data_IF_262233820787
#
_entry.id   IF_262233820787
#
_cell.length_a   1.000
_cell.length_b   1.000
_cell.length_c   1.000
_cell.angle_alpha   90.00
_cell.angle_beta   90.00
_cell.angle_gamma   90.00
#
_symmetry.space_group_name_H-M   'P 1'
#
loop_
_entity.id
_entity.type
_entity.pdbx_description
1 polymer ?
#
# COMPACT_ATOMS: atom_id res chain seq x y z
N UNK A 1 -25.07 -0.87 18.71
CA UNK A 1 -25.21 -0.04 20.25
C UNK A 1 -23.82 1.01 19.95
N UNK A 2 -23.89 2.20 19.17
CA UNK A 2 -25.46 3.43 19.66
C UNK A 2 -25.15 3.55 21.09
N UNK A 3 -24.68 4.53 21.40
CA UNK A 3 -24.37 5.43 22.68
C UNK A 3 -23.15 5.06 23.97
N UNK A 4 -22.02 5.40 23.78
CA UNK A 4 -21.07 5.21 24.85
C UNK A 4 -19.89 6.56 24.88
N UNK A 5 -20.44 7.38 24.23
CA UNK A 5 -19.32 8.36 23.97
C UNK A 5 -19.63 9.93 24.37
N UNK A 6 -20.96 9.96 24.48
CA UNK A 6 -21.02 11.68 24.58
C UNK A 6 -21.37 12.23 26.05
N UNK A 7 -20.50 11.22 26.98
CA UNK A 7 -21.52 11.28 28.54
C UNK A 7 -19.90 11.98 29.00
N UNK A 8 -18.97 12.16 29.15
CA UNK A 8 -17.86 12.47 29.39
C UNK A 8 -17.20 14.04 29.77
N UNK A 9 -17.93 15.28 28.82
CA UNK A 9 -17.32 16.29 28.58
C UNK A 9 -18.27 17.41 29.08
N UNK A 10 -19.25 17.33 29.81
CA UNK A 10 -19.83 18.21 30.50
C UNK A 10 -19.90 17.99 32.28
N UNK A 11 -18.66 17.70 33.02
CA UNK A 11 -18.58 18.25 34.39
C UNK A 11 -18.41 19.68 33.88
N UNK A 12 -19.29 20.67 35.23
CA UNK A 12 -18.61 21.92 35.07
C UNK A 12 -17.53 22.25 35.98
N UNK A 13 -16.24 22.14 35.13
CA UNK A 13 -14.90 22.44 36.06
C UNK A 13 -15.29 23.86 36.37
N UNK A 14 -15.65 23.81 37.93
CA UNK A 14 -16.12 24.87 38.68
C UNK A 14 -14.23 25.49 38.89
N UNK A 15 -13.77 26.17 38.38
CA UNK A 15 -12.68 27.13 38.40
C UNK A 15 -12.19 27.61 39.76
N UNK A 16 -12.16 27.51 40.74
CA UNK A 16 -11.85 28.10 41.97
C UNK A 16 -10.92 28.68 41.73
N UNK A 17 -10.96 30.25 42.02
CA UNK A 17 -9.75 30.93 41.84
C UNK A 17 -8.42 30.46 42.53
N UNK A 18 -7.14 30.33 42.13
CA UNK A 18 -6.05 30.21 43.34
C UNK A 18 -5.72 31.26 43.73
N UNK A 19 -6.22 30.95 45.53
CA UNK A 19 -5.76 32.25 46.09
C UNK A 19 -4.52 31.87 46.67
N UNK A 20 -3.64 32.97 46.66
CA UNK A 20 -2.07 32.40 47.10
C UNK A 20 -2.26 33.13 48.94
N UNK A 21 -1.66 32.63 49.11
CA UNK A 21 -1.70 32.75 50.92
C UNK A 21 -0.41 33.33 51.10
N UNK A 22 0.05 34.27 51.56
CA UNK A 22 1.66 34.86 52.19
C UNK A 22 0.87 35.15 53.46
N UNK A 23 0.75 34.39 54.59
CA UNK A 23 0.93 34.65 55.67
C UNK A 23 -0.32 35.64 56.03
N UNK A 24 -0.07 35.81 57.70
CA UNK A 24 -1.58 36.46 58.43
C UNK A 24 -1.17 37.80 57.96
N UNK A 25 -2.43 38.28 57.41
CA UNK A 25 -3.00 39.38 57.24
C UNK A 25 -3.07 40.38 56.36
N UNK A 26 -2.40 40.18 55.20
CA UNK A 26 -2.95 40.98 53.63
C UNK A 26 -3.08 40.59 52.58
N UNK A 27 -4.22 39.96 52.06
CA UNK A 27 -4.35 39.70 50.86
C UNK A 27 -4.26 40.29 49.73
N UNK A 28 -2.91 40.31 49.09
CA UNK A 28 -2.02 40.78 47.67
C UNK A 28 -2.73 39.77 46.68
N UNK A 29 -2.82 40.29 45.68
CA UNK A 29 -3.05 40.00 44.01
C UNK A 29 -1.78 38.82 44.16
N UNK A 30 -2.28 37.94 43.67
CA UNK A 30 -0.86 37.09 43.43
C UNK A 30 -0.16 37.39 41.81
N UNK A 31 1.33 37.32 42.05
CA UNK A 31 1.73 38.23 40.77
C UNK A 31 1.13 37.65 39.37
N UNK A 32 0.44 38.71 38.78
CA UNK A 32 0.04 38.29 37.62
C UNK A 32 0.93 37.63 36.52
N UNK A 33 0.69 36.61 36.10
CA UNK A 33 1.56 36.26 34.99
C UNK A 33 1.74 37.42 33.73
N UNK A 34 3.13 37.71 33.64
CA UNK A 34 3.52 38.86 32.68
C UNK A 34 3.26 38.46 31.22
N UNK A 35 2.48 39.20 30.42
CA UNK A 35 2.23 39.03 29.17
C UNK A 35 3.13 38.39 28.24
N UNK A 36 4.79 38.55 28.55
CA UNK A 36 6.28 38.10 28.12
C UNK A 36 5.77 36.45 28.34
N UNK A 37 5.88 35.71 29.50
CA UNK A 37 5.36 34.88 30.35
C UNK A 37 4.24 33.97 29.30
N UNK A 38 3.21 34.74 29.08
CA UNK A 38 2.12 33.70 28.27
C UNK A 38 2.00 33.75 26.73
N UNK A 39 3.65 34.91 26.60
CA UNK A 39 3.67 34.74 25.04
C UNK A 39 5.06 33.61 24.87
N UNK A 40 5.83 33.40 25.61
CA UNK A 40 6.91 32.22 25.73
C UNK A 40 6.23 31.04 25.97
N UNK A 41 4.97 30.87 26.75
CA UNK A 41 4.52 29.41 26.79
C UNK A 41 3.31 28.97 25.11
N UNK A 42 2.89 30.21 24.97
CA UNK A 42 2.10 30.24 23.72
C UNK A 42 3.42 29.69 22.36
N UNK A 43 3.95 29.79 22.35
CA UNK A 43 5.29 29.97 21.56
C UNK A 43 5.80 28.24 21.71
N UNK A 44 6.02 28.32 22.76
CA UNK A 44 6.67 26.41 23.24
C UNK A 44 5.48 25.70 22.75
N UNK A 45 4.29 26.04 23.01
CA UNK A 45 2.94 24.60 22.85
C UNK A 45 2.97 25.22 21.23
N UNK A 46 2.67 26.07 20.54
CA UNK A 46 2.85 25.73 18.80
C UNK A 46 4.38 25.47 18.39
N UNK A 47 5.42 25.43 18.65
CA UNK A 47 6.40 24.86 18.55
C UNK A 47 6.33 22.68 18.98
N UNK A 48 5.96 22.42 19.72
CA UNK A 48 6.04 21.43 20.57
C UNK A 48 4.77 20.99 19.03
N UNK A 49 3.72 21.21 19.17
CA UNK A 49 2.80 20.52 18.28
C UNK A 49 3.57 20.58 17.01
N UNK A 50 4.21 21.22 16.69
CA UNK A 50 4.77 21.50 14.87
C UNK A 50 5.92 20.37 15.20
N UNK A 51 6.90 19.97 16.20
CA UNK A 51 7.74 18.99 15.96
C UNK A 51 6.95 17.38 16.11
N UNK A 52 5.77 17.50 16.86
CA UNK A 52 4.84 16.35 17.16
C UNK A 52 4.66 15.67 15.76
N UNK A 53 3.97 16.68 14.89
CA UNK A 53 2.89 16.65 13.74
C UNK A 53 4.39 15.99 13.05
N UNK A 54 5.33 16.67 12.36
CA UNK A 54 6.67 16.68 12.28
C UNK A 54 6.63 15.05 12.22
N UNK A 55 7.15 14.48 13.65
CA UNK A 55 7.76 13.07 13.42
C UNK A 55 6.30 12.33 13.32
N UNK A 56 5.17 12.83 13.19
CA UNK A 56 4.04 12.36 13.42
C UNK A 56 3.82 11.76 11.62
N UNK A 57 4.38 12.83 10.85
CA UNK A 57 4.60 12.72 9.01
C UNK A 57 5.30 12.08 8.65
N UNK A 58 6.63 12.04 9.45
CA UNK A 58 7.56 11.38 8.93
C UNK A 58 7.26 9.39 9.28
N UNK A 59 6.80 9.44 10.53
CA UNK A 59 6.40 7.86 10.72
C UNK A 59 5.15 7.41 9.52
N UNK A 60 3.80 8.64 9.29
CA UNK A 60 3.03 7.95 8.21
C UNK A 60 3.65 7.56 6.75
N UNK A 61 4.41 8.78 6.42
CA UNK A 61 5.46 7.93 4.82
C UNK A 61 6.24 6.72 5.15
N UNK A 62 6.29 6.61 5.90
CA UNK A 62 7.51 5.47 6.31
C UNK A 62 6.54 3.85 5.88
N UNK A 63 5.16 4.08 6.72
CA UNK A 63 4.09 3.01 6.62
C UNK A 63 3.63 3.13 5.28
N UNK A 64 3.54 4.74 4.77
CA UNK A 64 3.34 4.19 2.94
C UNK A 64 3.99 3.77 2.76
N UNK A 65 5.64 3.92 2.39
CA UNK A 65 6.68 3.23 1.77
C UNK A 65 6.66 1.88 1.98
N UNK A 66 6.79 0.92 3.30
CA UNK A 66 6.50 0.05 3.54
C UNK A 66 5.10 -1.12 2.58
N UNK A 67 4.03 -0.02 2.63
CA UNK A 67 3.07 -0.41 1.85
C UNK A 67 2.81 -0.48 0.24
N UNK A 68 3.91 0.22 -0.29
CA UNK A 68 4.31 0.63 -1.54
C UNK A 68 5.00 -0.69 -2.38
N UNK A 69 6.01 -0.78 -1.42
CA UNK A 69 6.82 -1.56 -1.37
C UNK A 69 6.43 -3.07 -1.30
N UNK A 70 5.42 -3.60 -0.78
CA UNK A 70 4.82 -4.37 -0.20
C UNK A 70 3.34 -4.60 -1.87
N UNK A 71 2.96 -3.55 -2.31
CA UNK A 71 2.27 -3.86 -3.27
C UNK A 71 2.94 -4.23 -4.75
N UNK A 72 4.87 -3.45 -4.56
CA UNK A 72 5.28 -3.66 -6.00
C UNK A 72 5.84 -5.12 -5.75
N UNK A 73 6.04 -5.90 -4.69
CA UNK A 73 6.51 -7.08 -4.38
C UNK A 73 5.32 -7.98 -5.14
N UNK A 74 3.91 -7.62 -4.69
CA UNK A 74 2.64 -8.45 -5.08
C UNK A 74 2.57 -8.46 -6.41
N UNK A 75 3.01 -7.21 -7.34
CA UNK A 75 2.48 -7.32 -8.29
C UNK A 75 3.89 -8.26 -9.03
N UNK A 76 5.09 -8.08 -8.99
CA UNK A 76 6.27 -9.05 -8.99
C UNK A 76 5.86 -10.60 -8.80
N UNK A 77 5.15 -11.20 -8.00
CA UNK A 77 5.02 -12.51 -7.44
C UNK A 77 3.98 -12.99 -8.53
N UNK A 78 2.44 -11.91 -8.72
CA UNK A 78 1.48 -12.37 -9.45
C UNK A 78 2.03 -12.57 -10.97
N UNK A 79 3.21 -11.69 -11.83
CA UNK A 79 3.65 -11.57 -12.56
C UNK A 79 4.95 -12.99 -12.79
N UNK A 80 5.22 -13.19 -11.70
CA UNK A 80 5.92 -14.50 -11.75
C UNK A 80 5.33 -15.71 -11.67
N UNK A 81 4.36 -16.26 -11.03
CA UNK A 81 3.17 -16.75 -11.06
C UNK A 81 2.62 -17.08 -12.25
N UNK A 82 2.73 -16.22 -13.62
CA UNK A 82 1.76 -16.59 -14.68
C UNK A 82 2.49 -16.47 -16.23
N UNK A 83 3.89 -16.03 -16.01
CA UNK A 83 4.81 -17.01 -16.84
C UNK A 83 4.50 -18.30 -17.59
N UNK A 84 4.89 -19.20 -16.61
CA UNK A 84 5.05 -20.79 -16.69
C UNK A 84 3.36 -21.29 -17.46
N UNK A 85 2.71 -20.93 -16.39
CA UNK A 85 1.04 -21.02 -17.14
C UNK A 85 0.51 -20.54 -18.37
N UNK A 86 0.98 -19.11 -18.82
CA UNK A 86 0.69 -18.92 -19.73
C UNK A 86 1.35 -19.31 -21.00
N UNK A 87 2.49 -19.55 -20.72
CA UNK A 87 3.45 -20.49 -21.95
C UNK A 87 2.81 -21.75 -22.33
N UNK A 88 2.59 -22.55 -21.17
CA UNK A 88 1.87 -24.09 -20.86
C UNK A 88 1.15 -24.01 -22.09
N UNK A 89 0.00 -22.61 -21.84
CA UNK A 89 -1.30 -22.79 -22.61
C UNK A 89 -1.27 -22.51 -24.03
N UNK A 90 -0.16 -21.46 -24.25
CA UNK A 90 0.16 -21.71 -25.27
C UNK A 90 0.33 -22.85 -26.26
N UNK A 91 1.30 -23.74 -25.48
CA UNK A 91 1.95 -24.97 -26.02
C UNK A 91 0.09 -26.13 -26.32
N UNK A 92 -0.58 -25.74 -25.74
CA UNK A 92 -1.35 -26.57 -25.46
C UNK A 92 -2.95 -26.01 -26.37
N UNK A 93 -3.01 -24.67 -26.73
CA UNK A 93 -3.59 -24.12 -27.90
C UNK A 93 -2.97 -24.34 -28.80
N UNK A 94 -2.14 -24.60 -29.53
CA UNK A 94 -1.19 -24.91 -30.90
C UNK A 94 -1.88 -26.31 -30.97
N UNK A 95 -1.66 -27.25 -30.00
CA UNK A 95 -2.34 -28.37 -30.32
C UNK A 95 -3.73 -28.74 -30.54
N UNK A 96 -4.57 -27.81 -30.65
CA UNK A 96 -6.20 -27.82 -30.59
C UNK A 96 -6.35 -27.21 -32.23
N UNK A 97 -6.92 -28.93 -33.06
CA UNK A 97 -7.51 -28.67 -34.21
C UNK A 97 -8.52 -27.55 -35.06
N UNK A 98 -9.00 -26.90 -33.79
CA UNK A 98 -9.72 -25.86 -34.15
C UNK A 98 -9.76 -24.25 -33.31
N UNK A 99 -8.56 -24.23 -32.68
CA UNK A 99 -8.83 -22.96 -32.49
C UNK A 99 -8.25 -21.76 -32.99
N UNK A 100 -9.31 -20.68 -32.91
CA UNK A 100 -9.38 -19.40 -33.75
C UNK A 100 -7.77 -19.00 -33.76
N UNK A 101 -7.28 -19.00 -34.66
CA UNK A 101 -5.84 -18.06 -34.96
C UNK A 101 -6.02 -16.62 -34.08
N UNK A 102 -7.19 -16.02 -34.03
CA UNK A 102 -7.40 -14.81 -32.92
C UNK A 102 -6.66 -15.20 -31.66
N UNK A 103 -7.80 -15.94 -31.09
CA UNK A 103 -7.35 -16.30 -29.64
C UNK A 103 -5.73 -16.89 -29.36
N UNK A 104 -5.53 -17.64 -30.12
CA UNK A 104 -3.61 -18.34 -30.23
C UNK A 104 -2.81 -16.87 -30.15
N UNK A 105 -3.02 -15.88 -30.56
CA UNK A 105 -1.94 -14.65 -31.34
C UNK A 105 -2.35 -13.92 -30.08
N UNK A 106 -3.34 -14.04 -29.86
CA UNK A 106 -3.98 -13.07 -28.60
C UNK A 106 -2.65 -13.22 -26.89
N UNK A 107 -3.13 -14.73 -26.97
CA UNK A 107 -2.48 -15.13 -25.61
C UNK A 107 -1.08 -15.64 -25.95
N UNK A 108 -0.41 -15.71 -26.86
CA UNK A 108 0.78 -15.33 -26.99
C UNK A 108 1.46 -14.09 -27.00
N UNK A 109 0.63 -12.93 -27.24
CA UNK A 109 0.79 -11.46 -27.37
C UNK A 109 0.79 -11.24 -25.58
N UNK A 110 -0.07 -11.44 -24.87
CA UNK A 110 -0.07 -11.46 -23.69
C UNK A 110 0.84 -12.32 -22.98
N UNK A 111 1.25 -13.70 -23.34
CA UNK A 111 2.90 -13.86 -22.67
C UNK A 111 4.07 -13.31 -22.68
N UNK A 112 4.17 -12.63 -24.02
CA UNK A 112 5.21 -11.57 -24.54
C UNK A 112 5.33 -9.95 -23.33
N UNK A 113 4.24 -10.15 -23.42
CA UNK A 113 3.51 -8.81 -22.07
C UNK A 113 3.85 -8.83 -20.96
N UNK A 114 3.34 -10.37 -20.15
CA UNK A 114 3.82 -10.63 -18.62
C UNK A 114 5.33 -10.16 -18.81
N UNK A 115 5.89 -10.84 -19.54
CA UNK A 115 7.76 -11.18 -19.38
C UNK A 115 8.05 -9.30 -19.52
N UNK A 116 7.72 -8.69 -20.42
CA UNK A 116 7.61 -7.40 -20.60
C UNK A 116 7.50 -6.67 -19.07
N UNK A 117 6.72 -6.74 -18.76
CA UNK A 117 6.07 -6.33 -17.29
C UNK A 117 7.18 -6.39 -16.30
N UNK A 118 7.19 -7.74 -15.79
CA UNK A 118 8.01 -8.17 -15.17
C UNK A 118 9.40 -7.28 -15.02
N UNK A 119 9.89 -6.98 -15.98
CA UNK A 119 11.25 -6.46 -16.10
C UNK A 119 10.70 -4.81 -16.24
N UNK A 120 10.10 -3.99 -16.56
CA UNK A 120 9.04 -3.16 -15.78
C UNK A 120 9.20 -2.92 -14.24
N UNK A 121 8.54 -4.01 -13.64
CA UNK A 121 8.66 -3.87 -12.37
C UNK A 121 9.59 -4.07 -11.62
N UNK A 122 10.47 -5.03 -11.79
CA UNK A 122 11.99 -4.99 -11.09
C UNK A 122 12.84 -4.25 -11.26
N UNK A 123 12.73 -3.50 -12.79
CA UNK A 123 13.41 -1.82 -12.74
C UNK A 123 12.83 -1.04 -12.05
N UNK A 124 11.48 -0.51 -11.69
CA UNK A 124 10.47 0.26 -11.00
C UNK A 124 10.77 -0.64 -9.42
N UNK A 125 11.09 -1.76 -8.93
CA UNK A 125 11.39 -1.92 -7.63
C UNK A 125 12.65 -1.32 -7.11
N UNK A 126 13.95 -1.76 -8.02
CA UNK A 126 15.29 -1.36 -8.09
C UNK A 126 15.61 0.17 -7.54
N UNK A 127 14.50 0.80 -8.69
CA UNK A 127 14.55 2.64 -8.21
C UNK A 127 14.16 3.06 -7.19
N UNK A 128 12.98 2.15 -6.64
CA UNK A 128 12.18 2.66 -5.55
C UNK A 128 12.99 1.69 -3.99
N UNK A 129 13.49 0.90 -4.23
CA UNK A 129 14.39 -0.21 -3.38
C UNK A 129 15.82 0.27 -3.10
N UNK A 130 16.48 1.29 -4.18
CA UNK A 130 17.73 2.32 -4.42
C UNK A 130 17.77 3.29 -3.55
N UNK A 131 17.01 4.02 -2.90
CA UNK A 131 16.30 4.88 -1.69
C UNK A 131 16.91 4.08 -0.37
N UNK A 132 17.07 2.56 -0.18
CA UNK A 132 17.14 1.82 0.91
C UNK A 132 17.60 0.33 0.84
N UNK A 133 19.31 -0.03 0.43
CA UNK A 133 19.79 -1.06 0.18
C UNK A 133 19.49 -2.43 -0.25
N UNK A 134 20.49 -2.69 -0.73
CA UNK A 134 21.10 -3.84 -1.80
C UNK A 134 19.96 -5.72 -1.26
N UNK A 135 19.68 -5.99 -1.82
CA UNK A 135 19.49 -7.32 -2.08
C UNK A 135 19.52 -7.96 -3.12
N UNK A 136 19.94 -9.14 -3.33
CA UNK A 136 20.15 -10.27 -4.34
C UNK A 136 19.28 -11.26 -4.03
N UNK A 137 18.53 -12.07 -5.31
CA UNK A 137 18.01 -12.64 -5.42
C UNK A 137 18.46 -14.24 -6.05
N UNK A 138 18.97 -15.34 -5.66
CA UNK A 138 19.47 -16.50 -6.92
C UNK A 138 18.31 -17.90 -7.11
N UNK A 139 18.61 -18.46 -8.25
CA UNK A 139 17.43 -18.87 -9.05
C UNK A 139 17.66 -20.60 -8.26
N UNK A 140 16.23 -20.82 -8.49
CA UNK A 140 15.75 -22.62 -8.60
C UNK A 140 15.07 -22.98 -8.94
N UNK A 141 15.34 -23.57 -9.73
CA UNK A 141 14.06 -24.04 -11.08
C UNK A 141 13.58 -25.47 -10.47
N UNK A 142 12.21 -25.59 -11.12
CA UNK A 142 11.40 -26.79 -10.69
C UNK A 142 11.56 -28.01 -11.65
N UNK A 143 10.92 -29.50 -11.51
CA UNK A 143 11.18 -30.38 -12.11
C UNK A 143 9.56 -30.63 -11.79
N UNK A 144 8.92 -31.02 -13.28
CA UNK A 144 7.39 -31.50 -13.26
C UNK A 144 7.42 -33.32 -13.79
N UNK A 145 6.17 -33.68 -13.08
CA UNK A 145 5.83 -35.06 -13.88
C UNK A 145 4.82 -35.23 -14.74
N UNK A 146 4.08 -35.94 -15.66
CA UNK A 146 3.25 -35.55 -16.93
C UNK A 146 2.00 -36.67 -16.65
N UNK A 147 0.70 -36.35 -16.37
CA UNK A 147 -0.22 -37.17 -15.96
C UNK A 147 -1.19 -36.75 -17.66
N UNK A 148 -1.77 -37.21 -18.69
CA UNK A 148 -2.43 -36.11 -19.81
C UNK A 148 -3.97 -36.78 -19.44
N UNK A 149 -4.84 -35.46 -19.45
CA UNK A 149 -6.25 -35.61 -18.67
C UNK A 149 -6.97 -35.89 -20.51
N UNK A 150 -8.21 -36.37 -20.61
CA UNK A 150 -9.45 -36.33 -22.01
C UNK A 150 -9.51 -34.44 -22.33
N UNK A 151 -9.52 -34.74 -23.76
CA UNK A 151 -9.31 -33.20 -24.69
C UNK A 151 -10.07 -32.35 -23.62
N UNK A 152 -11.80 -33.04 -23.65
CA UNK A 152 -12.81 -31.48 -22.77
C UNK A 152 -12.42 -30.90 -21.86
N UNK A 153 -11.67 -31.83 -20.76
CA UNK A 153 -11.20 -31.34 -19.49
C UNK A 153 -9.91 -30.33 -19.48
N UNK A 154 -9.43 -30.73 -20.69
CA UNK A 154 -8.30 -29.75 -20.76
C UNK A 154 -8.64 -28.32 -21.12
N UNK A 155 -9.83 -28.43 -22.20
CA UNK A 155 -10.20 -27.23 -23.24
C UNK A 155 -10.63 -26.06 -21.45
N UNK A 156 -11.43 -27.05 -20.34
CA UNK A 156 -12.41 -26.20 -19.70
C UNK A 156 -11.06 -25.82 -18.36
N UNK A 157 -10.22 -26.65 -18.35
CA UNK A 157 -8.89 -26.12 -17.46
C UNK A 157 -7.94 -24.98 -18.11
N UNK A 158 -7.80 -24.79 -19.33
CA UNK A 158 -7.33 -23.40 -20.25
C UNK A 158 -8.14 -22.42 -19.87
N UNK A 159 -9.92 -22.89 -20.00
CA UNK A 159 -10.48 -21.44 -20.07
C UNK A 159 -10.52 -21.13 -18.55
N UNK A 160 -10.30 -21.97 -17.61
CA UNK A 160 -10.30 -21.75 -16.21
C UNK A 160 -8.96 -20.87 -15.76
N UNK A 161 -8.00 -21.10 -16.27
CA UNK A 161 -6.47 -20.94 -16.22
C UNK A 161 -6.88 -19.28 -16.63
N UNK A 162 -7.62 -19.23 -18.19
CA UNK A 162 -7.64 -17.56 -18.77
C UNK A 162 -8.41 -16.70 -17.62
N UNK A 163 -9.62 -17.43 -16.94
CA UNK A 163 -10.61 -16.83 -16.42
C UNK A 163 -9.88 -15.90 -15.17
N UNK A 164 -8.91 -16.87 -14.32
CA UNK A 164 -7.83 -16.58 -13.29
C UNK A 164 -6.99 -15.52 -13.60
N UNK A 165 -6.35 -15.64 -15.13
CA UNK A 165 -5.37 -14.59 -14.92
C UNK A 165 -6.08 -13.78 -15.27
N UNK A 166 -7.27 -13.03 -15.82
CA UNK A 166 -8.27 -11.82 -16.13
C UNK A 166 -8.03 -10.86 -14.62
N UNK A 167 -8.69 -11.97 -13.71
CA UNK A 167 -8.53 -11.15 -12.41
C UNK A 167 -7.54 -10.62 -11.72
N UNK A 168 -5.90 -11.74 -11.89
CA UNK A 168 -4.93 -10.82 -11.56
C UNK A 168 -4.13 -10.25 -12.17
N UNK A 169 -4.79 -10.08 -13.43
CA UNK A 169 -3.94 -9.13 -14.52
C UNK A 169 -5.02 -7.55 -13.94
N UNK A 170 -5.96 -7.66 -13.58
CA UNK A 170 -6.89 -6.62 -13.07
C UNK A 170 -6.13 -6.53 -11.30
N UNK A 171 -5.84 -7.27 -10.72
CA UNK A 171 -5.33 -6.87 -9.47
C UNK A 171 -4.02 -6.22 -9.65
N UNK A 172 -2.95 -6.64 -10.71
CA UNK A 172 -1.85 -6.26 -10.76
C UNK A 172 -2.25 -4.28 -11.28
N UNK A 173 -3.00 -4.57 -12.53
CA UNK A 173 -3.36 -2.88 -12.58
C UNK A 173 -3.92 -1.98 -12.06
N UNK A 174 -4.97 -2.36 -10.72
CA UNK A 174 -5.08 -1.29 -9.85
C UNK A 174 -3.81 -1.68 -8.56
N UNK A 175 -2.93 -2.21 -8.44
CA UNK A 175 -1.96 -2.20 -7.49
C UNK A 175 -0.90 -1.06 -8.15
N UNK A 176 -0.65 -1.17 -9.67
CA UNK A 176 0.16 -0.43 -10.21
C UNK A 176 -0.43 1.20 -10.22
N UNK A 177 -1.46 1.35 -10.66
CA UNK A 177 -2.47 2.35 -10.72
C UNK A 177 -2.63 2.88 -9.13
N UNK A 178 -2.51 2.24 -7.85
CA UNK A 178 -2.46 2.65 -6.77
C UNK A 178 -1.26 3.42 -6.34
N UNK A 179 -0.19 2.80 -7.03
CA UNK A 179 1.16 3.22 -6.68
C UNK A 179 1.67 4.50 -7.22
N UNK A 180 1.67 4.34 -8.59
CA UNK A 180 1.36 5.44 -9.88
C UNK A 180 1.08 6.76 -9.05
N UNK A 181 -0.98 6.82 -8.27
CA UNK A 181 -1.54 7.90 -7.82
C UNK A 181 -0.72 8.11 -6.41
N UNK A 182 -0.40 7.09 -5.56
CA UNK A 182 0.67 7.70 -3.95
C UNK A 182 1.81 8.20 -4.79
N UNK A 183 2.60 8.01 -6.03
CA UNK A 183 3.80 8.61 -5.97
C UNK A 183 3.33 10.25 -6.74
N UNK A 184 2.41 10.38 -7.80
CA UNK A 184 2.23 11.73 -8.09
C UNK A 184 1.35 12.39 -7.65
N UNK A 185 -0.02 12.21 -6.51
CA UNK A 185 -0.59 13.03 -5.90
C UNK A 185 -1.11 12.21 -4.68
N UNK A 186 -0.36 13.00 -3.53
CA UNK A 186 -0.52 12.45 -2.35
C UNK A 186 -1.87 12.21 -1.61
N UNK A 187 -2.39 13.45 -2.18
CA UNK A 187 -3.78 13.44 -1.43
C UNK A 187 -5.07 13.21 -1.97
N UNK A 188 -5.71 12.21 -3.14
CA UNK A 188 -6.59 12.12 -4.42
C UNK A 188 -6.71 10.53 -4.47
N UNK A 189 -6.11 9.48 -3.62
CA UNK A 189 -6.49 8.15 -4.10
C UNK A 189 -7.79 7.61 -4.01
N UNK A 190 -9.19 8.20 -4.07
CA UNK A 190 -10.29 7.74 -3.66
C UNK A 190 -11.53 6.63 -4.58
N UNK A 191 -10.44 6.45 -5.99
CA UNK A 191 -11.27 6.42 -6.74
C UNK A 191 -10.85 5.11 -7.80
N UNK A 192 -9.83 4.09 -7.59
CA UNK A 192 -9.73 3.40 -8.14
C UNK A 192 -9.45 1.34 -7.25
#
# INVERSE_FOLDING_TARGET
VCWAVVLWTCLPAHSFPVECQEGPGSASPCPSISQEKLLDRVIQHAELIYRVSEESCSLFSELQQISDTWLLHSVLMLVQSWVEPLVYLQTTLERYDAVPDLLLNKTKWVAEKLISLEQGVLVLIRKMLEEGLTSSFNDHSSVQSDVQPEVLESILRDYTSLCCFKKDAHKMETFLKLLKCRQTDKYNCALY
#
